data_IF_184541858884
#
_entry.id   IF_184541858884
#
_cell.length_a   1.000
_cell.length_b   1.000
_cell.length_c   1.000
_cell.angle_alpha   90.00
_cell.angle_beta   90.00
_cell.angle_gamma   90.00
#
_symmetry.space_group_name_H-M   'P 1'
#
loop_
_entity.id
_entity.type
_entity.pdbx_description
1 polymer ?
#
# COMPACT_ATOMS: atom_id res chain seq x y z
N UNK A 1 -21.69 68.91 -23.85
CA UNK A 1 -20.26 67.51 -23.74
C UNK A 1 -20.02 66.85 -22.94
N UNK A 2 -20.76 65.89 -23.23
CA UNK A 2 -20.82 64.49 -22.21
C UNK A 2 -19.14 63.98 -20.92
N UNK A 3 -19.09 63.53 -20.17
CA UNK A 3 -17.97 62.92 -19.24
C UNK A 3 -18.42 62.19 -18.15
N UNK A 4 -18.65 61.17 -18.57
CA UNK A 4 -19.24 60.07 -17.77
C UNK A 4 -18.15 59.24 -16.99
N UNK A 5 -18.29 59.16 -15.68
CA UNK A 5 -17.33 58.62 -14.35
C UNK A 5 -17.70 57.55 -14.79
N UNK A 6 -16.30 56.11 -15.46
CA UNK A 6 -17.05 55.00 -15.76
C UNK A 6 -16.10 54.29 -14.14
N UNK A 7 -16.80 53.95 -13.19
CA UNK A 7 -16.48 53.38 -11.84
C UNK A 7 -15.75 52.17 -12.21
N UNK A 8 -14.89 51.68 -12.31
CA UNK A 8 -13.97 49.91 -12.43
C UNK A 8 -14.31 49.23 -11.45
N UNK A 9 -15.38 48.26 -11.30
CA UNK A 9 -15.10 47.27 -10.36
C UNK A 9 -13.75 46.62 -10.39
N UNK A 10 -13.26 46.35 -9.28
CA UNK A 10 -12.16 45.32 -9.50
C UNK A 10 -13.04 43.75 -8.91
N UNK A 11 -12.79 43.10 -10.17
CA UNK A 11 -13.22 41.60 -9.91
C UNK A 11 -12.04 41.04 -9.46
N UNK A 12 -12.31 40.86 -7.65
CA UNK A 12 -11.34 39.78 -6.82
C UNK A 12 -11.33 38.00 -7.16
N UNK A 13 -11.02 38.09 -8.72
CA UNK A 13 -10.82 36.71 -8.71
C UNK A 13 -10.05 35.97 -8.13
N UNK A 14 -10.30 35.58 -7.18
CA UNK A 14 -9.81 34.65 -6.02
C UNK A 14 -9.19 33.35 -6.64
N UNK A 15 -7.08 33.87 -7.13
CA UNK A 15 -6.32 32.54 -7.44
C UNK A 15 -6.57 31.29 -6.44
N UNK A 16 -6.76 30.10 -7.18
CA UNK A 16 -6.86 28.64 -6.21
C UNK A 16 -5.23 28.99 -6.10
N UNK A 17 -4.60 29.44 -5.30
CA UNK A 17 -3.05 28.76 -4.99
C UNK A 17 -2.78 27.37 -5.07
N UNK A 18 -2.38 27.13 -6.17
CA UNK A 18 -2.07 25.53 -6.69
C UNK A 18 -0.53 25.59 -5.22
N UNK A 19 -0.92 25.07 -4.35
CA UNK A 19 0.71 24.80 -3.05
C UNK A 19 1.02 23.60 -3.90
N UNK A 20 2.53 23.65 -4.75
CA UNK A 20 2.73 22.57 -5.16
C UNK A 20 2.63 21.21 -4.25
N UNK A 21 2.25 20.73 -4.94
CA UNK A 21 1.58 18.98 -4.30
C UNK A 21 2.48 18.46 -4.54
N UNK A 22 3.71 17.62 -3.58
CA UNK A 22 4.32 16.48 -3.42
C UNK A 22 3.51 15.28 -3.74
N UNK A 23 3.21 15.35 -5.23
CA UNK A 23 2.19 14.17 -5.06
C UNK A 23 2.43 12.66 -4.61
N UNK A 24 1.40 11.76 -4.31
CA UNK A 24 2.42 10.10 -4.13
C UNK A 24 3.27 9.62 -4.94
N UNK A 25 4.00 8.88 -5.15
CA UNK A 25 5.15 8.34 -6.27
C UNK A 25 4.30 6.99 -6.36
N UNK A 26 2.83 6.38 -6.39
CA UNK A 26 2.15 5.71 -7.37
C UNK A 26 0.47 6.41 -6.26
N UNK A 27 -0.54 6.21 -7.80
CA UNK A 27 -1.85 5.94 -7.75
C UNK A 27 -2.60 5.13 -7.27
N UNK A 28 -2.89 5.41 -5.71
CA UNK A 28 -3.57 4.05 -5.29
C UNK A 28 -5.24 4.31 -5.32
N UNK A 29 -6.24 3.65 -6.20
CA UNK A 29 -7.07 3.65 -6.31
C UNK A 29 -8.37 3.28 -5.38
N UNK A 30 -9.46 3.77 -5.28
CA UNK A 30 -10.51 3.34 -4.19
C UNK A 30 -10.54 4.16 -2.97
N UNK A 31 -10.92 4.34 -2.37
CA UNK A 31 -11.04 4.97 -0.61
C UNK A 31 -10.17 4.94 0.10
N UNK A 32 -9.70 3.49 -0.26
CA UNK A 32 -8.50 3.41 1.11
C UNK A 32 -7.09 4.14 0.31
N UNK A 33 -6.72 4.15 -0.80
CA UNK A 33 -6.02 4.66 -1.38
C UNK A 33 -5.61 6.16 -1.35
N UNK A 34 -7.05 6.46 -1.22
CA UNK A 34 -7.20 8.25 -1.36
C UNK A 34 -6.58 8.65 0.23
N UNK A 35 -7.12 8.03 1.45
CA UNK A 35 -6.86 8.21 2.05
C UNK A 35 -5.58 7.77 3.30
N UNK A 36 -4.58 6.73 1.69
CA UNK A 36 -3.12 6.89 2.23
C UNK A 36 -2.24 7.90 1.66
N UNK A 37 -2.68 8.22 0.60
CA UNK A 37 -2.37 9.32 -0.36
C UNK A 37 -2.48 11.18 0.30
N UNK A 38 -3.41 11.13 1.19
CA UNK A 38 -3.75 12.15 1.87
C UNK A 38 -2.95 12.10 3.33
N UNK A 39 -2.61 11.08 3.87
CA UNK A 39 -2.44 10.69 5.11
C UNK A 39 -0.29 11.35 4.38
N UNK A 40 -0.27 10.41 3.52
CA UNK A 40 1.50 10.84 2.56
C UNK A 40 1.87 12.18 2.83
N UNK A 41 0.88 12.35 1.94
CA UNK A 41 0.73 14.28 1.27
C UNK A 41 0.89 15.11 2.73
N UNK A 42 0.38 14.90 3.71
CA UNK A 42 0.32 15.32 5.34
C UNK A 42 1.42 15.41 6.12
N UNK A 43 2.03 14.38 5.52
CA UNK A 43 3.91 14.18 6.51
C UNK A 43 4.56 14.48 5.96
N UNK A 44 4.41 14.65 4.17
CA UNK A 44 5.73 15.00 3.52
C UNK A 44 5.20 16.58 3.66
N UNK A 45 4.76 16.95 3.71
CA UNK A 45 4.59 18.74 4.37
C UNK A 45 5.02 19.22 5.23
N UNK A 46 5.06 18.43 6.27
CA UNK A 46 5.50 18.41 7.82
C UNK A 46 7.08 18.08 8.03
N UNK A 47 7.08 17.29 7.58
CA UNK A 47 8.81 16.74 7.13
C UNK A 47 8.99 15.30 7.32
N UNK A 48 10.13 15.00 6.59
CA UNK A 48 10.96 13.78 6.18
C UNK A 48 10.59 12.60 7.14
N UNK A 49 11.16 13.37 8.49
CA UNK A 49 11.44 12.35 9.63
C UNK A 49 9.97 11.94 10.59
N UNK A 50 8.63 12.72 10.17
CA UNK A 50 7.45 12.41 10.64
C UNK A 50 6.59 11.22 9.39
N UNK A 51 7.21 11.21 8.28
CA UNK A 51 6.81 10.12 7.52
C UNK A 51 7.80 8.54 8.02
N UNK A 52 8.92 8.59 8.71
CA UNK A 52 9.27 7.50 9.38
C UNK A 52 8.57 6.78 10.61
N UNK A 53 7.99 7.99 11.47
CA UNK A 53 7.29 7.39 12.36
C UNK A 53 6.32 7.15 12.34
N UNK A 54 5.12 8.07 11.37
CA UNK A 54 3.77 7.31 10.63
C UNK A 54 3.81 6.19 10.30
N UNK A 55 4.80 5.35 9.58
CA UNK A 55 5.42 4.29 9.25
C UNK A 55 5.36 3.15 10.19
N UNK A 56 5.90 3.30 11.16
CA UNK A 56 6.44 2.86 12.50
C UNK A 56 5.18 2.52 13.13
N UNK A 57 4.22 3.75 13.49
CA UNK A 57 2.80 3.66 14.06
C UNK A 57 2.15 2.49 13.31
N UNK A 58 1.65 2.94 12.04
CA UNK A 58 1.26 1.83 11.41
C UNK A 58 1.21 0.58 10.88
N UNK A 59 2.91 0.25 11.24
CA UNK A 59 3.76 -1.22 11.28
C UNK A 59 3.26 -1.84 12.52
N UNK A 60 3.58 -1.35 13.63
CA UNK A 60 2.78 -1.35 14.84
C UNK A 60 1.33 -2.18 15.24
N UNK A 61 0.88 -1.33 14.81
CA UNK A 61 -0.76 -1.43 14.66
C UNK A 61 -1.11 -2.55 13.73
N UNK A 62 -0.24 -2.54 12.59
CA UNK A 62 -0.59 -3.92 11.88
C UNK A 62 -0.63 -5.25 12.37
N UNK A 63 1.05 -4.93 13.33
CA UNK A 63 0.99 -6.73 14.03
C UNK A 63 0.26 -6.64 15.34
N UNK A 64 -0.25 -5.83 15.96
CA UNK A 64 -1.27 -5.95 16.73
C UNK A 64 -2.56 -6.64 15.97
N UNK A 65 -3.09 -6.16 14.99
CA UNK A 65 -4.37 -6.52 14.42
C UNK A 65 -3.75 -7.73 13.87
N UNK A 66 -2.90 -8.43 13.60
CA UNK A 66 -2.51 -9.81 12.80
C UNK A 66 -2.38 -10.84 14.00
N UNK A 67 -2.07 -9.82 15.45
CA UNK A 67 -1.75 -10.75 16.55
C UNK A 67 -2.70 -11.61 16.79
N UNK A 68 -3.25 -12.54 17.80
CA UNK A 68 -4.47 -13.24 18.56
C UNK A 68 -5.40 -12.46 18.86
N UNK A 69 -5.19 -11.47 19.69
CA UNK A 69 -6.23 -10.21 20.12
C UNK A 69 -6.57 -9.20 18.93
N UNK A 70 -5.86 -9.16 18.07
CA UNK A 70 -6.39 -8.28 16.52
C UNK A 70 -8.10 -8.94 15.84
N UNK A 71 -8.73 -10.71 16.14
CA UNK A 71 -9.22 -10.66 15.79
C UNK A 71 -10.77 -10.07 16.42
N UNK A 72 -10.64 -10.06 18.04
CA UNK A 72 -11.27 -8.96 18.80
C UNK A 72 -11.60 -7.63 18.23
N UNK A 73 -10.27 -7.15 18.21
CA UNK A 73 -10.61 -5.75 17.70
C UNK A 73 -10.73 -5.59 16.35
N UNK A 74 -10.54 -6.38 15.45
CA UNK A 74 -11.30 -6.38 14.51
C UNK A 74 -12.94 -6.70 14.09
N UNK A 75 -13.39 -7.28 14.72
CA UNK A 75 -14.76 -7.30 15.45
C UNK A 75 -15.17 -6.34 16.18
N UNK A 76 -14.57 -5.86 16.96
CA UNK A 76 -15.23 -4.08 17.69
C UNK A 76 -15.11 -3.53 16.59
N UNK A 77 -14.48 -3.23 15.81
CA UNK A 77 -14.43 -2.34 14.84
C UNK A 77 -14.78 -3.19 13.23
N UNK A 78 -15.58 -3.68 13.58
CA UNK A 78 -16.60 -4.76 12.91
C UNK A 78 -18.19 -4.55 13.03
N UNK A 79 -18.37 -3.62 14.39
CA UNK A 79 -19.80 -4.37 14.84
C UNK A 79 -20.62 -2.95 14.45
N UNK A 80 -21.40 -3.11 13.88
CA UNK A 80 -22.36 -1.91 13.39
C UNK A 80 -23.10 -0.97 14.70
N UNK A 81 -23.76 -2.54 15.68
CA UNK A 81 -24.63 -2.29 16.73
C UNK A 81 -23.59 -0.95 17.78
N UNK A 82 -22.71 -0.43 17.63
CA UNK A 82 -21.51 0.47 18.31
C UNK A 82 -21.46 1.69 17.82
N UNK A 83 -22.04 2.79 18.42
CA UNK A 83 -21.94 4.13 18.46
C UNK A 83 -20.59 4.58 18.05
N UNK A 84 -20.44 5.22 17.27
CA UNK A 84 -19.30 6.03 16.22
C UNK A 84 -18.29 6.66 18.24
N UNK A 85 -19.16 7.45 18.97
CA UNK A 85 -18.34 8.17 20.07
C UNK A 85 -17.35 6.87 20.69
N UNK A 86 -18.25 5.33 20.67
CA UNK A 86 -17.20 4.89 21.68
C UNK A 86 -16.43 4.25 21.05
N UNK A 87 -16.49 4.10 19.51
CA UNK A 87 -15.74 3.43 18.61
C UNK A 87 -14.66 4.27 18.44
N UNK A 88 -15.07 5.37 19.49
CA UNK A 88 -13.31 6.35 18.79
C UNK A 88 -12.68 6.38 19.78
N UNK A 89 -13.45 6.59 21.14
CA UNK A 89 -12.69 6.51 22.50
C UNK A 89 -11.41 4.92 22.42
N UNK A 90 -12.89 3.92 22.27
CA UNK A 90 -12.06 2.61 22.42
C UNK A 90 -10.79 2.42 20.97
N UNK A 91 -10.53 3.12 20.16
CA UNK A 91 -9.55 3.15 19.35
C UNK A 91 -8.51 3.80 19.65
N UNK A 92 -9.14 4.64 20.25
CA UNK A 92 -7.87 6.37 21.09
C UNK A 92 -7.69 5.63 22.09
N UNK A 93 -8.11 4.87 23.20
CA UNK A 93 -7.73 3.82 24.46
C UNK A 93 -6.57 2.87 24.11
N UNK A 94 -6.62 2.26 22.94
CA UNK A 94 -6.05 1.26 22.13
C UNK A 94 -4.72 1.83 21.98
N UNK A 95 -5.02 2.84 21.25
CA UNK A 95 -3.35 3.30 20.90
C UNK A 95 -2.49 4.31 21.68
N UNK A 96 -3.34 4.59 22.68
CA UNK A 96 -2.52 5.36 23.90
C UNK A 96 -1.55 3.94 24.64
N UNK A 97 -2.51 2.74 24.48
CA UNK A 97 -1.25 1.31 24.94
C UNK A 97 -0.61 0.88 24.06
N UNK A 98 -0.76 1.60 23.16
CA UNK A 98 0.71 0.58 22.31
C UNK A 98 1.55 1.45 21.77
N UNK A 99 1.81 3.14 22.45
CA UNK A 99 2.35 3.93 22.53
C UNK A 99 1.79 4.66 21.21
N UNK A 100 2.39 6.43 22.34
CA UNK A 100 1.51 7.48 21.53
C UNK A 100 1.80 7.68 20.26
N UNK A 101 0.40 7.70 19.23
CA UNK A 101 1.00 8.00 17.82
C UNK A 101 0.91 9.72 17.93
N UNK A 102 1.86 9.78 16.40
CA UNK A 102 1.50 11.33 16.20
C UNK A 102 0.08 11.94 15.77
N UNK A 103 -0.47 12.63 16.52
CA UNK A 103 -1.41 13.62 16.04
C UNK A 103 -2.21 13.21 14.58
N UNK A 104 -1.32 12.85 13.55
CA UNK A 104 -1.54 12.81 11.81
C UNK A 104 -2.02 11.46 12.23
N UNK A 105 -1.57 10.10 12.93
CA UNK A 105 -1.74 9.03 12.54
C UNK A 105 -3.42 8.89 13.52
N UNK A 106 -3.04 9.73 14.63
CA UNK A 106 -4.79 9.84 15.36
C UNK A 106 -5.67 10.85 14.45
N UNK A 107 -5.73 11.53 13.70
CA UNK A 107 -6.68 12.22 13.10
C UNK A 107 -6.92 11.22 11.52
N UNK A 108 -5.93 10.64 10.65
CA UNK A 108 -6.33 9.73 9.91
C UNK A 108 -6.65 8.73 10.60
N UNK A 109 -6.86 8.10 11.67
CA UNK A 109 -7.65 6.97 11.94
C UNK A 109 -9.13 7.79 12.82
N UNK A 110 -9.67 8.40 12.53
CA UNK A 110 -10.47 9.10 13.42
C UNK A 110 -11.32 9.61 11.84
N UNK A 111 -10.60 10.17 10.84
CA UNK A 111 -11.59 10.20 9.43
C UNK A 111 -11.76 8.62 8.80
N UNK A 112 -11.03 7.62 9.05
CA UNK A 112 -11.41 6.40 8.53
C UNK A 112 -12.59 5.68 9.44
N UNK A 113 -12.93 6.19 10.49
CA UNK A 113 -13.79 5.40 11.47
C UNK A 113 -15.04 5.75 10.47
N UNK A 114 -15.27 6.87 9.68
CA UNK A 114 -16.52 6.94 8.45
C UNK A 114 -16.22 5.96 7.54
N UNK A 115 -15.10 5.08 7.31
CA UNK A 115 -14.95 3.93 6.52
C UNK A 115 -15.85 2.28 7.04
N UNK A 116 -15.70 2.23 8.17
CA UNK A 116 -16.31 1.36 9.28
C UNK A 116 -17.40 0.62 8.71
N UNK A 117 -18.54 1.62 8.38
CA UNK A 117 -19.84 1.28 7.63
C UNK A 117 -19.51 0.79 6.07
N UNK A 118 -18.93 1.02 5.36
CA UNK A 118 -18.69 0.32 4.22
C UNK A 118 -18.70 -1.23 3.89
N UNK A 119 -19.61 -1.56 4.29
CA UNK A 119 -19.12 -3.56 4.22
C UNK A 119 -18.65 -4.09 3.27
N UNK A 120 -17.49 -5.18 3.08
CA UNK A 120 -17.21 -6.33 2.58
C UNK A 120 -15.65 -6.18 1.36
N UNK A 121 -15.17 -4.51 1.38
CA UNK A 121 -13.65 -4.69 0.39
C UNK A 121 -12.80 -3.04 1.18
N UNK A 122 -12.61 -3.97 2.65
CA UNK A 122 -11.53 -3.07 3.33
C UNK A 122 -10.24 -3.69 3.02
N UNK A 123 -9.75 -3.27 2.64
CA UNK A 123 -8.26 -3.35 2.17
C UNK A 123 -7.92 -2.18 3.09
N UNK A 124 -6.60 -2.48 4.28
CA UNK A 124 -6.29 -2.10 5.05
C UNK A 124 -5.58 -0.91 4.70
N UNK A 125 -5.78 0.49 5.14
CA UNK A 125 -5.35 1.82 4.55
C UNK A 125 -3.79 1.91 5.38
N UNK A 126 -3.54 1.10 6.35
CA UNK A 126 -2.40 0.66 6.41
C UNK A 126 -1.86 -0.08 5.12
N UNK A 127 -2.09 -1.04 4.53
CA UNK A 127 -1.46 -1.92 3.86
C UNK A 127 -1.05 -0.86 2.68
N UNK A 128 -1.79 -0.22 2.53
CA UNK A 128 -1.91 0.64 1.08
C UNK A 128 -0.83 1.71 1.27
N UNK A 129 -0.66 1.97 2.21
CA UNK A 129 0.06 3.48 2.97
C UNK A 129 1.83 2.89 3.03
N UNK A 130 1.85 1.34 3.35
CA UNK A 130 3.10 0.62 3.05
C UNK A 130 3.47 0.45 2.15
N UNK A 131 2.43 0.17 0.96
CA UNK A 131 2.85 -0.16 0.11
C UNK A 131 3.41 1.35 -1.33
N UNK A 132 2.80 2.36 -0.11
CA UNK A 132 3.05 3.72 -0.93
C UNK A 132 4.71 4.22 -0.19
N UNK A 133 4.27 3.47 1.01
CA UNK A 133 6.01 3.49 1.41
C UNK A 133 7.17 3.29 0.66
N UNK A 134 6.75 1.88 0.28
CA UNK A 134 7.86 0.77 -0.63
C UNK A 134 7.92 1.60 -2.25
N UNK A 135 7.16 2.14 -2.19
CA UNK A 135 7.10 2.80 -3.95
C UNK A 135 8.11 4.07 -3.18
N UNK A 136 7.98 5.04 -2.23
CA UNK A 136 8.93 5.77 -2.05
C UNK A 136 9.94 5.82 -1.88
N UNK A 137 10.29 4.52 -1.37
CA UNK A 137 11.94 4.09 -1.19
C UNK A 137 12.39 3.48 -2.42
N UNK A 138 12.03 3.15 -2.93
CA UNK A 138 11.84 3.02 -4.86
C UNK A 138 11.95 0.97 -4.44
N UNK A 139 11.52 0.60 -3.36
CA UNK A 139 11.48 -0.69 -2.96
C UNK A 139 10.01 -1.84 -3.87
N UNK A 140 10.96 -2.68 -4.64
CA UNK A 140 9.66 -3.57 -5.01
C UNK A 140 9.79 -4.94 -4.35
N UNK A 141 8.54 -5.34 -4.22
CA UNK A 141 8.07 -6.80 -3.80
C UNK A 141 8.05 -7.58 -4.43
N UNK A 142 9.19 -8.37 -4.77
CA UNK A 142 8.71 -9.82 -6.09
C UNK A 142 8.28 -11.19 -5.12
N UNK A 143 7.15 -12.07 -5.75
CA UNK A 143 6.62 -12.96 -5.20
C UNK A 143 7.45 -14.20 -5.84
N UNK A 144 8.08 -14.80 -5.66
CA UNK A 144 9.03 -15.95 -5.96
C UNK A 144 8.18 -17.08 -5.55
N UNK A 145 7.52 -17.94 -6.72
CA UNK A 145 7.01 -19.39 -6.68
C UNK A 145 7.87 -20.48 -6.90
N UNK A 146 8.01 -21.21 -5.97
CA UNK A 146 9.39 -22.56 -6.07
C UNK A 146 8.49 -23.68 -5.87
N UNK A 147 9.21 -24.96 -6.62
CA UNK A 147 8.31 -25.69 -6.05
C UNK A 147 9.45 -26.80 -4.85
N UNK A 148 10.23 -26.17 -4.72
CA UNK A 148 11.33 -26.65 -3.18
C UNK A 148 11.45 -25.53 -2.44
N UNK A 149 11.71 -25.38 -0.74
CA UNK A 149 12.45 -24.32 -0.32
C UNK A 149 13.51 -24.02 -0.65
N UNK A 150 13.55 -22.21 -1.08
CA UNK A 150 14.85 -21.40 -1.78
C UNK A 150 16.14 -21.70 -0.42
N UNK A 151 17.35 -21.66 -0.54
CA UNK A 151 18.06 -21.91 0.24
C UNK A 151 18.61 -20.98 0.44
N UNK A 152 19.38 -20.38 1.18
CA UNK A 152 19.90 -18.69 1.50
C UNK A 152 20.53 -18.51 0.27
N UNK A 153 21.51 -19.50 -0.43
CA UNK A 153 22.83 -19.10 -1.50
C UNK A 153 22.11 -19.02 -2.31
N UNK A 154 20.91 -19.60 -2.92
CA UNK A 154 20.42 -19.10 -4.07
C UNK A 154 19.14 -17.95 -3.78
N UNK A 155 18.40 -17.64 -2.84
CA UNK A 155 17.95 -16.25 -2.48
C UNK A 155 19.16 -15.18 -2.79
N UNK A 156 20.21 -14.98 -2.82
CA UNK A 156 21.27 -13.89 -2.32
C UNK A 156 21.52 -13.81 -4.27
N UNK A 157 22.06 -15.07 -5.15
CA UNK A 157 22.02 -15.43 -6.37
C UNK A 157 20.97 -14.37 -6.91
N UNK A 158 19.85 -15.10 -6.55
CA UNK A 158 18.45 -14.68 -7.29
C UNK A 158 18.59 -12.56 -7.40
N UNK A 159 18.74 -12.42 -6.08
CA UNK A 159 18.29 -10.62 -5.81
C UNK A 159 19.76 -10.39 -6.57
N UNK A 160 20.73 -10.78 -7.11
CA UNK A 160 21.91 -10.30 -7.51
C UNK A 160 21.18 -9.74 -8.82
N UNK A 161 20.55 -11.35 -9.13
CA UNK A 161 20.22 -11.23 -10.33
C UNK A 161 18.68 -10.74 -11.06
N UNK A 162 17.88 -10.32 -9.94
CA UNK A 162 17.01 -9.54 -10.43
C UNK A 162 17.21 -7.85 -9.67
N UNK A 163 18.36 -7.62 -9.04
CA UNK A 163 18.83 -6.18 -9.51
C UNK A 163 19.48 -5.94 -10.73
N UNK A 164 20.39 -6.95 -11.61
CA UNK A 164 20.88 -6.66 -12.63
C UNK A 164 19.72 -6.87 -13.66
N UNK A 165 18.38 -7.23 -13.74
CA UNK A 165 17.14 -7.61 -14.88
C UNK A 165 16.78 -6.05 -14.58
N UNK A 166 16.79 -5.87 -15.93
CA UNK A 166 15.99 -4.12 -16.46
C UNK A 166 14.18 -4.40 -15.77
N UNK A 167 13.89 -5.68 -15.83
CA UNK A 167 12.37 -5.78 -15.31
C UNK A 167 12.22 -5.58 -13.73
N UNK A 168 12.73 -4.71 -13.00
CA UNK A 168 13.34 -4.35 -11.62
C UNK A 168 13.28 -3.07 -12.26
N UNK A 169 12.60 -2.06 -12.44
CA UNK A 169 12.73 -0.32 -11.97
C UNK A 169 12.96 0.26 -11.03
N UNK A 170 13.36 -0.88 -10.21
CA UNK A 170 13.22 -0.57 -8.39
C UNK A 170 14.70 -0.75 -7.99
N UNK A 171 14.91 0.23 -6.80
CA UNK A 171 16.61 0.32 -6.55
C UNK A 171 17.05 -0.98 -5.68
N UNK A 172 15.62 -1.61 -4.51
CA UNK A 172 15.87 -2.20 -4.04
C UNK A 172 14.64 -3.50 -4.43
N UNK A 173 14.97 -4.63 -3.99
CA UNK A 173 14.01 -5.54 -3.98
C UNK A 173 13.58 -6.55 -2.37
N UNK A 174 12.23 -6.83 -2.31
CA UNK A 174 11.79 -7.61 -1.21
C UNK A 174 11.77 -8.88 -1.69
N UNK A 175 12.00 -9.79 -1.36
CA UNK A 175 11.80 -11.14 -2.04
C UNK A 175 10.81 -11.86 -1.32
N UNK A 176 9.71 -12.00 -1.83
CA UNK A 176 8.62 -12.75 -0.81
C UNK A 176 8.33 -14.33 -1.49
N UNK A 177 8.61 -15.28 -0.41
CA UNK A 177 9.33 -16.65 -0.90
C UNK A 177 7.52 -17.47 -0.76
N UNK A 178 7.21 -18.49 -1.76
CA UNK A 178 5.90 -18.97 -2.24
C UNK A 178 5.96 -20.55 -2.22
N UNK A 179 6.03 -21.39 -1.58
CA UNK A 179 6.54 -23.07 -2.16
C UNK A 179 4.73 -23.41 -2.70
N UNK A 180 5.35 -24.02 -3.79
CA UNK A 180 3.97 -24.10 -4.56
C UNK A 180 4.57 -25.81 -5.32
N UNK A 181 4.27 -26.81 -4.76
CA UNK A 181 4.81 -28.32 -5.36
C UNK A 181 4.27 -28.46 -6.68
N UNK A 182 3.14 -27.98 -6.89
CA UNK A 182 2.96 -28.10 -8.33
C UNK A 182 3.27 -27.43 -9.33
N UNK A 183 4.34 -26.80 -9.28
CA UNK A 183 5.16 -26.45 -10.27
C UNK A 183 5.56 -27.46 -11.28
N UNK A 184 6.21 -28.69 -10.38
CA UNK A 184 7.28 -29.93 -10.66
C UNK A 184 8.16 -29.30 -10.74
N UNK A 185 8.91 -28.07 -10.85
CA UNK A 185 10.62 -27.48 -11.36
C UNK A 185 10.29 -26.23 -11.53
N UNK A 186 11.32 -25.38 -11.40
CA UNK A 186 11.67 -24.20 -11.70
C UNK A 186 11.26 -23.31 -11.45
N UNK A 187 10.82 -22.10 -11.46
CA UNK A 187 10.65 -20.57 -10.68
C UNK A 187 9.72 -19.60 -11.84
N UNK A 188 8.55 -19.29 -11.10
CA UNK A 188 7.93 -17.84 -11.52
C UNK A 188 7.94 -17.19 -10.28
N UNK A 189 8.89 -15.83 -11.38
CA UNK A 189 8.84 -14.49 -10.58
C UNK A 189 7.85 -13.95 -11.08
N UNK A 190 7.39 -13.22 -9.70
CA UNK A 190 5.93 -12.32 -10.31
C UNK A 190 6.22 -11.06 -9.55
N UNK A 191 6.41 -9.63 -10.59
CA UNK A 191 7.27 -8.24 -10.27
C UNK A 191 5.69 -7.49 -10.54
N UNK A 192 4.70 -8.16 -9.99
CA UNK A 192 2.50 -7.09 -10.00
C UNK A 192 2.43 -7.28 -11.45
N UNK A 193 2.93 -6.76 -12.35
CA UNK A 193 2.62 -6.33 -13.54
C UNK A 193 3.04 -7.11 -14.74
N UNK A 194 4.23 -7.74 -14.16
CA UNK A 194 5.02 -8.97 -15.11
C UNK A 194 5.20 -9.95 -14.75
N UNK A 195 4.78 -11.26 -15.08
CA UNK A 195 5.45 -12.01 -14.59
C UNK A 195 6.02 -13.02 -15.65
N UNK A 196 7.25 -13.28 -15.13
CA UNK A 196 8.23 -14.41 -15.59
C UNK A 196 8.10 -16.00 -14.99
N UNK A 197 7.43 -16.26 -16.15
CA UNK A 197 7.05 -17.88 -15.84
C UNK A 197 8.25 -18.95 -16.12
N UNK A 198 9.08 -19.63 -15.90
CA UNK A 198 10.16 -20.70 -16.29
C UNK A 198 9.88 -22.32 -15.37
N UNK A 199 8.51 -22.34 -15.29
CA UNK A 199 8.28 -23.43 -14.53
C UNK A 199 8.51 -24.80 -15.50
N UNK A 200 9.26 -25.61 -15.30
CA UNK A 200 8.51 -27.15 -16.11
C UNK A 200 7.25 -27.02 -16.30
N UNK A 201 6.27 -27.21 -15.10
CA UNK A 201 4.91 -27.43 -15.65
C UNK A 201 4.31 -26.61 -17.12
N UNK A 202 4.06 -25.61 -16.91
CA UNK A 202 4.09 -24.23 -17.63
C UNK A 202 4.20 -24.79 -19.44
N UNK A 203 6.47 -24.97 -19.65
CA UNK A 203 6.46 -25.74 -20.13
C UNK A 203 6.28 -27.19 -21.26
N UNK A 204 6.06 -28.36 -20.43
CA UNK A 204 5.33 -29.19 -20.61
C UNK A 204 4.02 -28.67 -21.34
N UNK A 205 2.95 -27.97 -20.38
CA UNK A 205 1.71 -27.79 -20.83
C UNK A 205 1.73 -26.86 -22.47
N UNK A 206 2.68 -26.18 -22.92
CA UNK A 206 3.26 -25.15 -23.83
C UNK A 206 3.37 -26.40 -25.31
N UNK A 207 4.11 -27.41 -24.85
CA UNK A 207 4.32 -28.36 -25.63
C UNK A 207 3.43 -29.49 -25.87
N UNK A 208 2.59 -29.52 -25.01
CA UNK A 208 1.56 -30.91 -25.32
C UNK A 208 0.23 -29.80 -26.07
N UNK A 209 0.14 -28.53 -25.76
CA UNK A 209 -0.63 -28.07 -26.94
C UNK A 209 -0.05 -27.34 -28.42
N UNK A 210 1.30 -27.79 -28.25
CA UNK A 210 1.35 -27.34 -29.12
C UNK A 210 1.92 -28.75 -30.49
N UNK A 211 1.80 -29.65 -30.05
CA UNK A 211 1.28 -31.24 -30.34
C UNK A 211 -0.13 -31.02 -30.72
N UNK A 212 -0.95 -31.23 -29.83
CA UNK A 212 -2.38 -30.89 -30.11
C UNK A 212 -3.28 -29.89 -31.54
N UNK A 213 -2.32 -28.83 -31.37
CA UNK A 213 -2.70 -27.87 -32.20
C UNK A 213 -1.95 -28.52 -34.12
N UNK A 214 -0.71 -29.54 -33.81
CA UNK A 214 -0.55 -30.17 -35.42
C UNK A 214 -1.35 -31.07 -35.72
N UNK A 215 -2.53 -31.44 -35.05
CA UNK A 215 -3.36 -32.52 -35.81
C UNK A 215 -4.91 -32.35 -36.12
#
# INVERSE_FOLDING_TARGET
MSSGSVYRALKCTRGYATAASKQPPIQLQGLSGKYASALYSAAIKKDEKTLSTVEKDLSSIQRVLSSKDGSTIKQFLHNPTLQASDRKKGLSDMMNKLGQPTELTKTSSMSSERMVDCTKQRKWVIDDFLNLMSAHRGEMTITITSAQPLESSLQSRLETSLKKSTAAEAKTVRIKNVVKPTILGGLIVDFGDKTIDLSVLSRVNKMNALLHQSV
#
